data_IF_016260590294
#
_entry.id   IF_016260590294
#
_cell.length_a   1.000
_cell.length_b   1.000
_cell.length_c   1.000
_cell.angle_alpha   90.00
_cell.angle_beta   90.00
_cell.angle_gamma   90.00
#
_symmetry.space_group_name_H-M   'P 1'
#
loop_
_entity.id
_entity.type
_entity.pdbx_description
1 polymer ?
#
# COMPACT_ATOMS: atom_id res chain seq x y z
N UNK A 1 -10.12 -12.40 2.36
CA UNK A 1 -10.35 -11.69 1.25
C UNK A 1 -12.23 -11.97 1.41
N UNK A 2 -12.51 -10.34 1.53
CA UNK A 2 -13.71 -10.05 2.07
C UNK A 2 -14.48 -10.44 3.32
N UNK A 3 -13.51 -10.07 4.35
CA UNK A 3 -13.32 -10.02 5.37
C UNK A 3 -14.11 -8.99 6.47
N UNK A 4 -14.26 -9.21 7.74
CA UNK A 4 -15.26 -8.51 8.59
C UNK A 4 -14.41 -8.60 9.75
N UNK A 5 -13.78 -7.60 10.84
CA UNK A 5 -13.63 -7.64 12.02
C UNK A 5 -12.27 -8.49 12.39
N UNK A 6 -11.19 -8.24 11.90
CA UNK A 6 -10.13 -9.25 11.66
C UNK A 6 -8.93 -8.69 12.60
N UNK A 7 -8.18 -9.34 13.44
CA UNK A 7 -6.78 -9.06 13.90
C UNK A 7 -5.67 -10.07 13.88
N UNK A 8 -4.56 -9.76 13.02
CA UNK A 8 -3.49 -10.40 12.88
C UNK A 8 -2.47 -9.65 13.01
N UNK A 9 -2.04 -10.79 14.72
CA UNK A 9 -0.98 -10.46 15.36
C UNK A 9 0.06 -11.25 16.15
N UNK A 10 1.32 -10.75 16.25
CA UNK A 10 2.21 -10.90 17.14
C UNK A 10 2.98 -12.55 15.92
N UNK A 11 3.01 -12.42 14.72
CA UNK A 11 3.15 -13.11 13.94
C UNK A 11 5.06 -12.86 12.98
N UNK A 12 5.26 -13.78 13.02
CA UNK A 12 6.65 -13.98 11.85
C UNK A 12 6.30 -14.58 10.85
N UNK A 13 5.98 -13.95 9.32
CA UNK A 13 5.92 -14.09 7.85
C UNK A 13 6.87 -14.20 7.46
N UNK A 14 7.12 -15.34 6.37
CA UNK A 14 8.34 -15.32 5.44
C UNK A 14 6.98 -15.96 4.10
N UNK A 15 6.85 -15.29 3.27
CA UNK A 15 6.32 -15.74 2.23
C UNK A 15 7.34 -14.96 0.94
N UNK A 16 6.46 -15.75 -0.27
CA UNK A 16 7.14 -15.76 -1.83
C UNK A 16 6.37 -14.37 -2.05
N UNK A 17 5.34 -14.50 -1.90
CA UNK A 17 3.85 -13.73 -2.74
C UNK A 17 3.72 -12.63 -1.36
N UNK A 18 2.87 -11.86 -1.63
CA UNK A 18 2.17 -10.59 -0.72
C UNK A 18 2.10 -11.38 0.93
N UNK A 19 2.94 -10.69 1.77
CA UNK A 19 2.86 -11.21 3.17
C UNK A 19 1.74 -10.92 3.99
N UNK A 20 0.91 -9.30 4.07
CA UNK A 20 -0.12 -9.31 5.08
C UNK A 20 -1.45 -8.46 4.17
N UNK A 21 -1.99 -9.63 3.27
CA UNK A 21 -2.76 -8.86 2.18
C UNK A 21 -4.63 -8.52 2.63
N UNK A 22 -5.15 -7.75 1.90
CA UNK A 22 -6.52 -7.48 1.99
C UNK A 22 -7.17 -7.21 0.41
N UNK A 23 -7.98 -8.31 0.15
CA UNK A 23 -8.67 -8.24 -1.19
C UNK A 23 -9.77 -8.60 -0.88
N UNK A 24 -10.88 -8.33 -1.73
CA UNK A 24 -12.57 -8.38 -1.83
C UNK A 24 -12.44 -9.29 -2.86
N UNK A 25 -13.53 -10.22 -2.75
CA UNK A 25 -14.11 -11.43 -3.93
C UNK A 25 -15.13 -11.20 -3.50
N UNK A 26 -15.98 -10.86 -2.69
CA UNK A 26 -17.70 -11.44 -2.91
C UNK A 26 -18.36 -10.35 -2.24
N UNK A 27 -17.59 -9.59 -1.16
CA UNK A 27 -18.25 -8.35 -0.42
C UNK A 27 -17.25 -7.56 0.28
N UNK A 28 -17.82 -6.97 1.33
CA UNK A 28 -16.48 -5.56 1.68
C UNK A 28 -15.72 -6.31 2.40
N UNK A 29 -14.31 -5.51 2.43
CA UNK A 29 -13.34 -5.83 3.82
C UNK A 29 -13.49 -4.34 4.35
N UNK A 30 -13.77 -5.22 5.92
CA UNK A 30 -13.70 -4.02 7.00
C UNK A 30 -13.10 -4.04 8.32
N UNK A 31 -12.52 -2.92 9.23
CA UNK A 31 -12.06 -3.50 10.49
C UNK A 31 -11.26 -4.89 10.59
N UNK A 32 -10.24 -3.89 9.92
CA UNK A 32 -9.06 -5.35 9.93
C UNK A 32 -7.76 -4.56 10.49
N UNK A 33 -7.32 -5.41 11.54
CA UNK A 33 -5.99 -4.78 12.05
C UNK A 33 -4.55 -5.76 11.69
N UNK A 34 -3.93 -5.67 11.34
CA UNK A 34 -2.55 -6.20 11.46
C UNK A 34 -1.29 -5.61 12.52
N UNK A 35 -1.31 -6.36 13.41
CA UNK A 35 -0.63 -5.41 14.71
C UNK A 35 0.89 -6.31 15.13
N UNK A 36 2.15 -5.46 15.47
CA UNK A 36 3.29 -6.37 16.26
C UNK A 36 3.50 -7.78 15.30
N UNK A 37 3.97 -7.63 14.14
CA UNK A 37 4.10 -8.70 13.11
C UNK A 37 5.41 -8.30 12.43
N UNK A 38 6.45 -9.51 12.10
CA UNK A 38 7.58 -9.48 11.73
C UNK A 38 7.47 -10.54 9.83
N UNK A 39 7.99 -9.34 9.03
CA UNK A 39 8.01 -9.94 7.39
C UNK A 39 9.01 -10.03 7.21
N UNK A 40 9.05 -11.53 6.51
CA UNK A 40 10.42 -11.40 5.52
C UNK A 40 9.72 -11.83 3.72
N UNK A 41 9.69 -10.64 2.78
CA UNK A 41 8.77 -10.87 1.64
C UNK A 41 10.05 -10.90 0.50
N UNK A 42 10.30 -11.97 -0.48
CA UNK A 42 10.86 -12.56 -1.28
C UNK A 42 10.92 -12.46 -2.75
N UNK A 43 9.15 -12.23 -3.10
CA UNK A 43 8.86 -11.91 -4.31
C UNK A 43 7.58 -10.75 -4.30
N UNK A 44 6.60 -10.50 -3.83
CA UNK A 44 5.84 -9.58 -3.75
C UNK A 44 5.79 -8.28 -2.98
N UNK A 45 4.09 -8.17 -2.25
CA UNK A 45 4.27 -6.91 -1.57
C UNK A 45 4.26 -7.30 0.19
N UNK A 46 5.20 -6.56 0.83
CA UNK A 46 4.71 -6.87 2.39
C UNK A 46 3.72 -6.49 2.91
N UNK A 47 2.90 -5.65 2.70
CA UNK A 47 1.43 -5.25 3.01
C UNK A 47 0.45 -4.67 1.80
N UNK A 48 -0.21 -5.12 1.66
CA UNK A 48 -1.14 -4.98 0.26
C UNK A 48 -2.48 -5.11 0.29
N UNK A 49 -2.94 -3.72 -0.24
CA UNK A 49 -4.56 -3.98 -0.25
C UNK A 49 -4.68 -3.75 -1.78
N UNK A 50 -4.91 -5.17 -2.66
CA UNK A 50 -4.95 -5.06 -4.10
C UNK A 50 -4.50 -6.41 -4.11
N UNK A 51 -4.22 -6.62 -5.69
CA UNK A 51 -4.53 -5.75 -6.78
C UNK A 51 -6.34 -6.14 -7.05
N UNK A 52 -6.97 -7.33 -6.39
CA UNK A 52 -8.15 -7.30 -6.36
C UNK A 52 -9.39 -7.43 -5.38
N UNK A 53 -9.80 -5.95 -5.47
CA UNK A 53 -10.80 -5.08 -4.78
C UNK A 53 -12.08 -4.81 -5.47
N UNK A 54 -12.36 -5.91 -6.23
CA UNK A 54 -14.08 -6.18 -6.43
C UNK A 54 -14.20 -7.86 -7.26
N UNK A 55 -13.23 -8.58 -7.02
CA UNK A 55 -13.09 -9.86 -8.03
C UNK A 55 -14.77 -10.13 -7.89
N UNK A 56 -16.09 -9.92 -7.12
CA UNK A 56 -17.20 -10.50 -7.02
C UNK A 56 -18.27 -9.43 -8.06
N UNK A 57 -17.52 -8.35 -8.60
CA UNK A 57 -18.43 -7.07 -9.30
C UNK A 57 -19.29 -6.62 -8.40
N UNK A 58 -19.25 -6.16 -6.68
CA UNK A 58 -20.15 -6.14 -6.15
C UNK A 58 -20.60 -4.51 -6.01
N UNK A 59 -22.05 -4.15 -6.48
CA UNK A 59 -22.09 -2.86 -6.29
C UNK A 59 -21.84 -1.96 -5.04
N UNK A 60 -20.89 -1.11 -5.37
CA UNK A 60 -20.42 -0.14 -4.44
C UNK A 60 -19.87 -0.99 -2.91
N UNK A 61 -18.35 -1.76 -3.93
CA UNK A 61 -17.20 -3.01 -3.26
C UNK A 61 -16.44 -1.45 -2.28
N UNK A 62 -16.57 -2.14 -1.21
CA UNK A 62 -16.01 -1.05 -0.01
C UNK A 62 -14.54 -2.28 1.03
N UNK A 63 -13.57 -1.70 0.86
CA UNK A 63 -12.38 -1.51 1.64
C UNK A 63 -12.54 -0.86 2.76
N UNK A 64 -12.65 -1.11 3.93
CA UNK A 64 -12.65 0.31 4.82
C UNK A 64 -12.02 0.00 6.49
N UNK A 65 -11.26 0.97 6.59
CA UNK A 65 -10.76 0.90 8.45
C UNK A 65 -10.12 -0.32 8.78
N UNK A 66 -8.87 -0.15 7.71
CA UNK A 66 -7.62 -1.49 7.58
C UNK A 66 -6.22 -0.38 8.45
N UNK A 67 -5.78 -1.52 9.55
CA UNK A 67 -4.65 -0.53 10.46
C UNK A 67 -3.66 -2.19 10.27
N UNK A 68 -2.45 -1.17 9.68
CA UNK A 68 -1.25 -2.13 9.67
C UNK A 68 -0.07 -1.26 10.53
N UNK A 69 -0.03 -1.81 11.88
CA UNK A 69 0.64 -1.19 12.48
C UNK A 69 1.62 -1.46 13.52
N UNK A 70 3.09 -1.16 14.15
CA UNK A 70 4.41 -1.63 14.62
C UNK A 70 4.40 -3.12 13.84
N UNK A 71 4.78 -2.63 12.86
CA UNK A 71 5.51 -4.38 11.72
C UNK A 71 7.02 -3.95 11.39
N UNK A 72 8.29 -4.86 11.57
CA UNK A 72 9.14 -4.66 11.15
C UNK A 72 9.22 -5.71 9.57
N UNK A 73 9.91 -5.25 8.53
CA UNK A 73 9.95 -5.71 7.58
C UNK A 73 11.49 -5.97 7.54
N UNK A 74 11.59 -7.39 7.67
CA UNK A 74 13.53 -7.47 8.16
C UNK A 74 14.14 -7.77 6.42
N UNK A 75 12.91 -7.96 5.47
CA UNK A 75 13.78 -7.61 4.33
C UNK A 75 12.57 -7.90 3.22
N UNK A 76 12.85 -6.86 2.52
CA UNK A 76 11.73 -6.80 1.42
C UNK A 76 12.27 -6.83 -0.11
N UNK A 77 12.58 -7.74 -1.00
CA UNK A 77 13.26 -7.96 -2.39
C UNK A 77 12.82 -7.14 -3.56
N UNK A 78 11.39 -7.07 -3.46
CA UNK A 78 11.19 -7.16 -5.24
C UNK A 78 9.92 -5.87 -5.53
N UNK A 79 9.14 -6.00 -4.49
CA UNK A 79 7.79 -5.57 -5.27
C UNK A 79 7.26 -4.46 -3.55
N UNK A 80 6.91 -3.43 -4.29
CA UNK A 80 6.41 -2.43 -2.70
C UNK A 80 6.15 -2.50 -1.54
N UNK A 81 7.04 -1.93 -0.26
CA UNK A 81 6.62 -2.46 0.96
C UNK A 81 5.19 -2.38 1.35
N UNK A 82 4.58 -0.96 1.02
CA UNK A 82 3.52 -0.70 1.56
C UNK A 82 3.06 -0.39 0.33
N UNK A 83 1.47 -0.88 -0.15
CA UNK A 83 0.64 -0.87 -1.28
C UNK A 83 -0.75 -1.04 -0.67
N UNK A 84 -1.63 -0.42 -2.08
CA UNK A 84 -2.53 0.08 -2.39
C UNK A 84 -2.74 0.24 -3.44
N UNK A 85 -3.39 -0.91 -4.34
CA UNK A 85 -3.27 -1.45 -5.55
C UNK A 85 -4.78 -1.42 -5.80
N UNK A 86 -5.88 -0.45 -6.24
CA UNK A 86 -7.01 -0.32 -6.57
C UNK A 86 -7.16 -0.59 -7.77
N UNK A 87 -7.50 -2.03 -8.49
CA UNK A 87 -7.60 -2.30 -9.48
C UNK A 87 -8.99 -2.73 -10.01
N UNK A 88 -10.25 -2.56 -8.80
CA UNK A 88 -11.49 -2.29 -9.17
C UNK A 88 -12.33 -1.32 -8.80
N UNK A 89 -13.93 -0.95 -9.42
CA UNK A 89 -14.62 0.05 -8.86
C UNK A 89 -14.54 0.22 -7.23
N UNK A 90 -13.84 -0.49 -6.37
CA UNK A 90 -13.76 -0.19 -5.04
C UNK A 90 -13.79 1.08 -4.80
N UNK A 91 -14.56 1.48 -3.68
CA UNK A 91 -13.98 2.51 -2.44
C UNK A 91 -12.68 2.23 -1.41
N UNK A 92 -11.76 2.07 -1.69
CA UNK A 92 -10.96 2.25 -0.74
C UNK A 92 -10.20 3.54 0.24
N UNK A 93 -10.73 2.99 1.30
CA UNK A 93 -10.87 4.52 2.87
C UNK A 93 -10.54 4.29 3.79
N UNK A 94 -9.82 4.54 4.70
CA UNK A 94 -9.54 5.17 6.26
C UNK A 94 -8.67 4.22 6.63
N UNK A 95 -7.81 3.95 5.70
CA UNK A 95 -6.60 2.91 5.34
C UNK A 95 -5.06 3.59 6.68
N UNK A 96 -4.70 3.26 7.41
CA UNK A 96 -3.94 3.37 8.37
C UNK A 96 -2.25 2.57 8.35
N UNK A 97 -1.25 2.89 8.25
CA UNK A 97 0.29 2.01 8.25
C UNK A 97 0.67 3.10 9.00
N UNK A 98 1.43 2.79 10.20
CA UNK A 98 2.06 2.53 11.61
C UNK A 98 2.91 2.74 12.06
N UNK A 99 4.27 3.10 12.80
CA UNK A 99 5.32 2.89 13.23
C UNK A 99 5.78 0.84 12.74
N UNK A 100 6.14 1.57 10.94
CA UNK A 100 7.04 0.69 10.11
C UNK A 100 7.99 1.03 10.21
N UNK A 101 9.12 -0.32 10.13
CA UNK A 101 10.55 -0.51 10.44
C UNK A 101 10.66 -1.02 9.30
N UNK A 102 11.58 -0.53 7.73
CA UNK A 102 12.03 -1.47 6.76
C UNK A 102 13.80 -1.74 7.20
N UNK A 103 14.02 -2.93 7.55
CA UNK A 103 15.62 -2.96 7.85
C UNK A 103 16.28 -3.03 6.74
N UNK A 104 15.81 -3.43 5.50
CA UNK A 104 16.32 -4.10 4.38
C UNK A 104 15.61 -3.80 3.41
N UNK A 105 15.14 -2.84 2.81
CA UNK A 105 14.66 -2.62 1.45
C UNK A 105 15.53 -2.58 -0.19
N UNK A 106 15.20 -4.15 -0.66
CA UNK A 106 15.99 -4.62 -2.00
C UNK A 106 14.93 -4.27 -2.98
N UNK A 107 13.89 -3.81 -2.66
CA UNK A 107 12.99 -3.63 -4.06
C UNK A 107 13.62 -3.24 -5.51
N UNK A 108 13.30 -3.53 -6.32
CA UNK A 108 13.47 -3.06 -8.02
C UNK A 108 14.28 -4.24 -8.67
N UNK A 109 14.65 -5.66 -8.00
CA UNK A 109 15.44 -6.62 -8.55
C UNK A 109 14.44 -7.31 -9.98
N UNK A 110 15.12 -8.38 -10.81
CA UNK A 110 13.96 -9.13 -11.95
C UNK A 110 12.85 -8.16 -12.22
N UNK A 111 11.73 -8.47 -12.51
CA UNK A 111 10.54 -7.89 -12.96
C UNK A 111 10.08 -6.93 -12.05
N UNK A 112 10.63 -6.84 -10.85
CA UNK A 112 10.50 -5.82 -9.79
C UNK A 112 10.59 -4.05 -10.31
N UNK A 113 11.80 -4.09 -11.11
CA UNK A 113 12.12 -2.67 -11.44
C UNK A 113 11.08 -2.13 -12.09
N UNK A 114 9.89 -2.41 -12.34
CA UNK A 114 9.06 -1.83 -13.20
C UNK A 114 8.06 -1.34 -11.68
N UNK A 115 8.01 -1.85 -10.90
CA UNK A 115 7.28 -1.08 -9.64
C UNK A 115 8.42 -1.39 -8.59
N UNK A 116 9.72 -1.02 -8.54
CA UNK A 116 10.24 -0.96 -7.38
C UNK A 116 10.43 0.44 -6.36
N UNK A 117 9.28 0.57 -5.61
CA UNK A 117 8.77 1.48 -4.87
C UNK A 117 8.91 1.38 -3.23
N UNK A 118 8.87 2.00 -2.59
CA UNK A 118 8.72 2.03 -1.17
C UNK A 118 7.44 1.99 -1.00
N UNK A 119 6.71 3.21 -1.11
CA UNK A 119 5.07 3.36 -1.02
C UNK A 119 4.38 3.26 -2.36
N UNK A 120 3.63 2.63 -2.45
CA UNK A 120 2.59 2.32 -4.12
C UNK A 120 1.23 2.81 -3.80
N UNK A 121 0.60 3.86 -3.86
CA UNK A 121 -0.97 4.09 -3.81
C UNK A 121 -1.06 4.38 -5.27
N UNK A 122 -1.75 3.04 -5.99
CA UNK A 122 -2.36 3.27 -7.35
C UNK A 122 -3.69 3.11 -8.19
N UNK A 123 -4.20 3.13 -8.85
CA UNK A 123 -5.77 3.23 -8.94
C UNK A 123 -5.26 2.67 -10.18
N UNK A 124 -5.64 2.03 -10.84
CA UNK A 124 -5.19 1.04 -12.36
C UNK A 124 -6.02 0.15 -12.63
N UNK A 125 -5.83 0.14 -13.93
CA UNK A 125 -6.18 -1.23 -15.04
C UNK A 125 -5.31 -2.19 -15.54
N UNK A 126 -5.21 -3.23 -14.52
CA UNK A 126 -4.46 -4.69 -14.86
C UNK A 126 -5.09 -5.55 -15.74
N UNK A 127 -4.60 -5.90 -16.68
CA UNK A 127 -5.14 -7.40 -17.73
C UNK A 127 -5.65 -8.42 -17.04
N UNK A 128 -4.22 -8.53 -15.87
CA UNK A 128 -4.64 -10.22 -15.46
C UNK A 128 -5.43 -10.42 -14.29
N UNK A 129 -5.48 -8.74 -13.31
CA UNK A 129 -6.09 -8.41 -11.76
C UNK A 129 -7.68 -7.80 -12.30
N UNK A 130 -7.78 -6.62 -12.72
CA UNK A 130 -9.28 -6.24 -12.86
C UNK A 130 -10.33 -7.18 -13.23
N UNK A 131 -11.26 -6.91 -12.92
CA UNK A 131 -12.70 -7.63 -13.40
C UNK A 131 -13.61 -6.80 -13.78
N UNK A 132 -14.22 -5.40 -12.97
CA UNK A 132 -15.00 -4.11 -13.22
C UNK A 132 -14.35 -3.17 -14.50
N UNK A 133 -15.33 -2.86 -14.96
CA UNK A 133 -15.03 -1.68 -16.11
C UNK A 133 -14.36 -0.46 -15.47
N UNK A 134 -15.26 0.10 -14.52
CA UNK A 134 -14.86 1.61 -13.88
C UNK A 134 -13.86 1.20 -12.81
N UNK A 135 -13.36 2.31 -12.67
CA UNK A 135 -12.71 1.99 -11.02
C UNK A 135 -12.86 3.06 -10.57
N UNK A 136 -12.28 2.60 -9.39
CA UNK A 136 -12.46 2.83 -7.99
C UNK A 136 -12.17 4.35 -7.36
N UNK A 137 -11.94 4.56 -5.75
CA UNK A 137 -11.56 6.11 -5.34
C UNK A 137 -10.40 5.46 -4.25
N UNK A 138 -9.48 6.03 -3.98
CA UNK A 138 -8.32 5.81 -2.84
C UNK A 138 -8.90 7.06 -1.78
N UNK A 139 -9.20 6.91 -0.44
CA UNK A 139 -9.23 7.99 0.14
C UNK A 139 -8.87 8.31 1.56
N UNK A 140 -8.32 9.31 2.39
CA UNK A 140 -7.92 8.92 3.82
C UNK A 140 -7.15 7.81 4.26
N UNK A 141 -5.95 8.20 3.81
CA UNK A 141 -4.67 7.41 3.94
C UNK A 141 -4.04 7.91 4.92
N UNK A 142 -3.26 7.78 6.40
CA UNK A 142 -2.32 8.15 7.03
C UNK A 142 -0.73 6.67 6.69
N UNK A 143 0.04 7.48 6.71
CA UNK A 143 1.32 6.72 6.95
C UNK A 143 2.24 7.59 7.95
N UNK A 144 2.29 6.83 8.78
CA UNK A 144 2.81 7.59 10.49
C UNK A 144 3.87 6.57 10.59
N UNK A 145 5.13 7.14 10.57
CA UNK A 145 5.97 6.81 11.53
C UNK A 145 6.90 5.35 10.32
N UNK A 146 7.32 5.84 9.11
CA UNK A 146 8.25 4.45 8.72
C UNK A 146 9.44 4.72 8.66
N UNK A 147 10.33 4.21 9.30
CA UNK A 147 11.83 3.70 9.01
C UNK A 147 12.24 2.80 8.07
N UNK A 148 13.49 3.48 7.18
CA UNK A 148 13.71 2.53 6.13
C UNK A 148 15.73 2.56 6.67
N UNK A 149 16.14 1.43 7.30
CA UNK A 149 17.85 1.59 7.80
C UNK A 149 18.22 0.96 7.52
N UNK A 150 18.23 0.35 6.09
CA UNK A 150 19.27 -0.38 5.00
C UNK A 150 18.67 -0.40 3.51
N UNK A 151 19.88 -0.30 2.39
CA UNK A 151 19.11 -1.07 1.34
C UNK A 151 19.28 -0.10 0.65
N UNK A 152 18.31 -0.17 -0.67
CA UNK A 152 17.67 1.08 -1.64
C UNK A 152 17.49 2.16 -1.20
N UNK A 153 17.56 3.22 -1.44
CA UNK A 153 16.44 4.31 -2.02
C UNK A 153 16.21 4.47 -3.13
N UNK A 154 14.81 3.53 -3.22
CA UNK A 154 13.52 3.89 -3.91
C UNK A 154 12.29 4.83 -4.16
N UNK A 155 11.95 5.04 -5.38
CA UNK A 155 10.44 6.05 -5.19
C UNK A 155 9.63 5.69 -4.11
N UNK A 156 8.27 6.68 -4.10
CA UNK A 156 7.30 6.08 -4.29
C UNK A 156 6.36 6.65 -4.59
N UNK A 157 5.27 6.44 -5.46
CA UNK A 157 4.11 6.70 -5.92
C UNK A 157 3.12 7.14 -5.51
N UNK A 158 2.40 7.83 -5.78
CA UNK A 158 0.60 8.27 -5.50
C UNK A 158 0.39 8.68 -6.92
N UNK A 159 -0.10 8.20 -7.05
CA UNK A 159 -1.08 8.06 -9.08
C UNK A 159 -2.55 7.84 -8.97
N UNK A 160 -3.65 8.41 -9.23
CA UNK A 160 -4.76 7.98 -9.47
C UNK A 160 -4.94 7.81 -10.82
N UNK A 161 -6.62 7.19 -11.19
CA UNK A 161 -6.61 6.34 -12.72
C UNK A 161 -7.12 7.86 -13.37
N UNK A 162 -8.19 8.64 -13.38
CA UNK A 162 -8.61 10.03 -14.07
C UNK A 162 -9.33 11.16 -12.97
N UNK A 163 -10.04 12.18 -13.44
CA UNK A 163 -10.53 13.08 -12.83
C UNK A 163 -11.16 12.77 -11.67
N UNK A 164 -11.87 11.68 -11.66
CA UNK A 164 -13.62 11.09 -10.94
C UNK A 164 -13.08 9.72 -10.32
N UNK A 165 -11.91 9.58 -10.45
CA UNK A 165 -11.38 8.33 -10.27
C UNK A 165 -10.01 8.32 -9.49
N UNK A 166 -9.96 9.35 -8.86
CA UNK A 166 -8.90 9.99 -7.69
C UNK A 166 -8.15 8.87 -6.18
N UNK A 167 -7.16 9.66 -6.18
CA UNK A 167 -6.57 9.46 -4.68
C UNK A 167 -6.29 10.84 -4.02
N UNK A 168 -7.56 10.61 -2.89
CA UNK A 168 -7.64 11.63 -1.95
C UNK A 168 -7.20 11.77 -0.39
N UNK A 169 -7.07 12.96 0.10
CA UNK A 169 -6.86 12.89 1.53
C UNK A 169 -5.37 12.01 1.90
N UNK A 170 -3.76 12.40 1.55
CA UNK A 170 -2.96 11.29 2.36
C UNK A 170 -1.92 12.27 2.97
N UNK A 171 -2.14 11.76 4.19
CA UNK A 171 -0.98 12.34 5.07
C UNK A 171 0.37 11.31 5.08
N UNK A 172 1.52 11.79 4.96
CA UNK A 172 2.46 11.46 5.23
C UNK A 172 3.66 11.97 6.12
N UNK A 173 3.77 11.08 7.30
CA UNK A 173 4.67 12.05 8.54
C UNK A 173 5.61 10.60 8.84
N UNK A 174 6.26 11.65 9.66
CA UNK A 174 7.41 10.57 10.18
C UNK A 174 8.09 9.91 9.29
N UNK A 175 8.43 10.16 8.34
CA UNK A 175 9.17 9.50 7.63
C UNK A 175 10.62 9.60 7.74
N UNK A 176 11.29 8.18 7.25
CA UNK A 176 12.68 7.99 7.89
C UNK A 176 13.58 7.39 6.62
N UNK A 177 14.22 7.70 5.89
CA UNK A 177 14.98 6.65 4.87
C UNK A 177 16.37 6.93 4.74
N UNK A 178 16.99 5.79 5.27
CA UNK A 178 18.50 6.10 5.85
C UNK A 178 19.50 6.92 6.36
N UNK A 179 18.45 7.33 7.63
CA UNK A 179 18.83 7.45 8.72
C UNK A 179 18.69 9.16 8.51
N UNK A 180 18.30 9.72 7.50
CA UNK A 180 17.65 11.00 6.86
C UNK A 180 16.16 11.77 6.98
N UNK A 181 15.53 12.24 7.81
CA UNK A 181 14.03 12.67 8.10
C UNK A 181 14.06 13.32 6.58
N UNK A 182 12.53 12.47 6.34
CA UNK A 182 12.13 13.28 4.83
C UNK A 182 11.44 13.99 4.72
N UNK A 183 11.24 15.37 4.50
CA UNK A 183 10.57 16.52 4.83
C UNK A 183 9.66 17.45 3.57
N UNK A 184 10.13 16.70 2.51
CA UNK A 184 9.76 17.20 1.09
C UNK A 184 9.58 15.65 0.08
N UNK A 185 8.58 16.35 -1.02
CA UNK A 185 8.24 14.79 -1.43
C UNK A 185 9.69 14.54 -3.10
N UNK A 186 10.21 16.16 -3.57
CA UNK A 186 11.53 15.58 -3.84
C UNK A 186 12.52 15.17 -3.16
N UNK A 187 12.79 15.42 -2.34
CA UNK A 187 13.71 14.63 -1.39
C UNK A 187 13.67 13.04 -1.03
N UNK A 188 11.93 12.76 -1.03
CA UNK A 188 11.84 11.32 -1.22
C UNK A 188 11.31 10.59 -2.41
N UNK A 189 11.92 11.08 -3.36
CA UNK A 189 11.76 10.98 -4.33
C UNK A 189 9.88 10.09 -4.82
N UNK A 190 8.83 11.28 -4.12
CA UNK A 190 7.90 10.88 -4.81
C UNK A 190 7.54 11.40 -5.92
N UNK A 191 6.97 10.31 -6.54
CA UNK A 191 6.11 10.57 -8.01
C UNK A 191 4.63 10.60 -7.87
N UNK A 192 4.06 11.93 -7.63
CA UNK A 192 2.78 12.19 -7.44
C UNK A 192 2.18 12.44 -9.07
N UNK A 193 1.18 12.27 -9.24
CA UNK A 193 0.42 12.66 -10.40
C UNK A 193 -0.60 13.55 -10.08
N UNK A 194 -0.26 14.91 -10.00
CA UNK A 194 -1.01 16.02 -9.90
C UNK A 194 -2.69 16.16 -10.74
N UNK A 195 -2.43 15.46 -11.57
CA UNK A 195 -4.39 15.80 -12.23
C UNK A 195 -5.17 14.73 -11.33
N UNK A 196 -4.63 13.48 -11.26
CA UNK A 196 -5.64 12.74 -10.19
C UNK A 196 -5.15 12.42 -9.22
N UNK A 197 -4.23 13.39 -8.52
CA UNK A 197 -4.88 13.30 -6.96
C UNK A 197 -5.09 14.65 -5.93
N UNK A 198 -5.30 14.70 -5.00
CA UNK A 198 -5.63 15.76 -4.18
C UNK A 198 -5.10 16.01 -2.59
N UNK A 199 -4.95 16.86 -2.13
CA UNK A 199 -4.78 17.17 -0.81
C UNK A 199 -3.38 15.93 -0.29
N UNK A 200 -2.40 15.60 -0.91
CA UNK A 200 -1.38 14.79 -0.35
C UNK A 200 -0.22 15.85 0.44
N UNK A 201 -0.48 15.56 1.90
CA UNK A 201 0.65 16.09 2.72
C UNK A 201 1.96 15.47 2.80
N UNK A 202 3.15 15.45 3.16
CA UNK A 202 3.91 14.99 4.15
C UNK A 202 4.63 16.07 5.17
N UNK A 203 4.23 15.54 6.45
CA UNK A 203 4.65 16.52 7.62
C UNK A 203 5.48 16.53 8.69
#
# INVERSE_FOLDING_TARGET
QSCENILVQNCFVRSWDDSLVVKNYAGDSRNITFQNNQLWTDLAQSMEIGFETNKGSKENAVISNITFENITVLNNFHKPVISIHNADDAMVKDITFKNITVENAQMGSGDGSEMAYLMDLYITQSPNWSTTKERGQIRSIMIDGVKVLSGRFTASRIKGYDAEHRIEDVTIRNLEILGEKITGFDQGKFEIDTETTKNIVLE
#
